data_IF_030989471250
#
_entry.id   IF_030989471250
#
_cell.length_a   1.000
_cell.length_b   1.000
_cell.length_c   1.000
_cell.angle_alpha   90.00
_cell.angle_beta   90.00
_cell.angle_gamma   90.00
#
_symmetry.space_group_name_H-M   'P 1'
#
loop_
_entity.id
_entity.type
_entity.pdbx_description
1 polymer ?
#
# COMPACT_ATOMS: atom_id res chain seq x y z
N UNK A 1 -25.57 -30.06 4.65
CA UNK A 1 -24.92 -30.67 4.59
C UNK A 1 -25.28 -30.64 2.84
N UNK A 2 -25.73 -30.26 2.40
CA UNK A 2 -26.23 -30.25 0.77
C UNK A 2 -24.76 -28.96 0.16
N UNK A 3 -24.96 -27.88 0.86
CA UNK A 3 -23.81 -27.11 -0.10
C UNK A 3 -22.37 -27.54 0.18
N UNK A 4 -21.72 -28.26 0.76
CA UNK A 4 -20.67 -29.16 0.75
C UNK A 4 -20.59 -29.83 -0.02
N UNK A 5 -21.57 -30.51 -0.40
CA UNK A 5 -21.33 -31.52 -1.74
C UNK A 5 -21.43 -30.86 -3.06
N UNK A 6 -22.16 -29.89 -3.19
CA UNK A 6 -22.31 -28.68 -4.51
C UNK A 6 -20.54 -28.56 -3.75
N UNK A 7 -20.38 -27.73 -3.33
CA UNK A 7 -19.13 -27.34 -3.65
C UNK A 7 -17.76 -28.25 -3.84
N UNK A 8 -17.84 -29.33 -3.42
CA UNK A 8 -17.03 -30.87 -4.01
C UNK A 8 -16.96 -30.85 -5.13
N UNK A 9 -18.50 -31.44 -5.62
CA UNK A 9 -18.88 -31.48 -7.11
C UNK A 9 -18.51 -30.43 -7.89
N UNK A 10 -18.49 -29.13 -7.93
CA UNK A 10 -17.37 -28.21 -8.39
C UNK A 10 -16.25 -28.10 -8.43
N UNK A 11 -15.69 -28.36 -7.67
CA UNK A 11 -13.77 -28.61 -7.38
C UNK A 11 -13.21 -29.90 -8.13
N UNK A 12 -14.15 -30.81 -8.54
CA UNK A 12 -14.15 -31.68 -8.97
C UNK A 12 -13.92 -31.77 -10.65
N UNK A 13 -15.13 -30.99 -11.22
CA UNK A 13 -15.44 -29.94 -12.86
C UNK A 13 -14.44 -29.24 -12.69
N UNK A 14 -14.26 -28.39 -11.89
CA UNK A 14 -12.81 -27.51 -12.23
C UNK A 14 -11.46 -27.94 -12.30
N UNK A 15 -11.16 -29.17 -11.72
CA UNK A 15 -10.02 -29.92 -11.45
C UNK A 15 -9.80 -30.54 -13.41
N UNK A 16 -10.95 -31.39 -13.70
CA UNK A 16 -11.23 -32.26 -15.15
C UNK A 16 -11.49 -31.69 -16.10
N UNK A 17 -12.37 -30.02 -16.29
CA UNK A 17 -12.86 -29.38 -17.51
C UNK A 17 -11.68 -28.24 -16.96
N UNK A 18 -10.85 -27.80 -18.21
CA UNK A 18 -10.36 -27.01 -18.57
C UNK A 18 -10.85 -26.01 -18.75
N UNK A 19 -11.93 -25.67 -19.90
CA UNK A 19 -13.14 -24.59 -20.22
C UNK A 19 -13.23 -24.20 -18.95
N UNK A 20 -14.40 -24.74 -17.87
CA UNK A 20 -14.85 -24.47 -16.92
C UNK A 20 -13.77 -24.04 -15.49
N UNK A 21 -12.73 -24.38 -15.92
CA UNK A 21 -11.44 -23.78 -15.25
C UNK A 21 -11.49 -22.16 -15.39
N UNK A 22 -11.15 -22.23 -16.80
CA UNK A 22 -11.01 -20.12 -17.38
C UNK A 22 -11.79 -19.73 -17.14
N UNK A 23 -13.07 -20.39 -17.45
CA UNK A 23 -15.04 -19.26 -17.01
C UNK A 23 -15.08 -19.29 -16.05
N UNK A 24 -14.54 -19.97 -14.78
CA UNK A 24 -14.43 -19.62 -13.09
C UNK A 24 -13.13 -18.70 -12.73
N UNK A 25 -12.62 -18.82 -13.56
CA UNK A 25 -11.59 -17.78 -13.06
C UNK A 25 -11.83 -16.27 -13.85
N UNK A 26 -12.49 -16.04 -14.75
CA UNK A 26 -12.46 -15.34 -15.29
C UNK A 26 -13.71 -14.45 -14.62
N UNK A 27 -15.01 -15.37 -14.29
CA UNK A 27 -15.84 -15.04 -13.27
C UNK A 27 -15.57 -14.29 -11.63
N UNK A 28 -14.84 -15.34 -11.17
CA UNK A 28 -13.83 -14.74 -10.62
C UNK A 28 -12.92 -13.31 -10.34
N UNK A 29 -12.65 -13.09 -11.48
CA UNK A 29 -11.87 -11.66 -12.22
C UNK A 29 -13.16 -10.39 -12.01
N UNK A 30 -14.11 -10.77 -13.07
CA UNK A 30 -15.22 -9.81 -12.68
C UNK A 30 -15.56 -9.44 -11.22
N UNK A 31 -16.02 -10.86 -10.85
CA UNK A 31 -16.36 -10.58 -8.79
C UNK A 31 -15.49 -9.40 -8.36
N UNK A 32 -13.82 -10.02 -8.41
CA UNK A 32 -13.35 -8.89 -7.83
C UNK A 32 -13.32 -7.36 -8.24
N UNK A 33 -13.05 -7.44 -9.40
CA UNK A 33 -13.26 -5.57 -10.27
C UNK A 33 -14.40 -4.92 -9.39
N UNK A 34 -15.55 -5.67 -9.68
CA UNK A 34 -16.72 -5.66 -8.65
C UNK A 34 -15.98 -5.28 -7.13
N UNK A 35 -16.13 -6.13 -6.69
CA UNK A 35 -16.11 -5.80 -4.82
C UNK A 35 -14.92 -4.28 -4.82
N UNK A 36 -13.38 -4.60 -5.85
CA UNK A 36 -12.50 -3.10 -5.67
C UNK A 36 -13.37 -1.87 -5.56
N UNK A 37 -14.18 -1.46 -6.31
CA UNK A 37 -14.57 -0.42 -7.39
C UNK A 37 -15.84 -0.16 -6.66
N UNK A 38 -16.42 -0.68 -5.48
CA UNK A 38 -17.51 -0.12 -4.91
C UNK A 38 -17.70 1.35 -3.94
N UNK A 39 -16.53 1.85 -4.16
CA UNK A 39 -16.02 3.18 -3.75
C UNK A 39 -15.37 4.63 -5.32
N UNK A 40 -15.67 3.93 -5.93
CA UNK A 40 -14.80 4.79 -7.46
C UNK A 40 -15.83 5.04 -8.18
N UNK A 41 -15.46 6.38 -8.73
CA UNK A 41 -15.97 6.98 -9.67
C UNK A 41 -16.89 6.25 -11.01
N UNK A 42 -18.15 6.28 -10.52
CA UNK A 42 -19.10 5.20 -12.18
C UNK A 42 -18.39 5.37 -13.45
N UNK A 43 -17.83 6.40 -13.98
CA UNK A 43 -17.31 6.53 -15.10
C UNK A 43 -15.59 5.64 -15.49
N UNK A 44 -15.22 5.36 -14.08
CA UNK A 44 -14.14 4.25 -14.61
C UNK A 44 -14.14 3.22 -14.20
N UNK A 45 -15.12 2.63 -13.43
CA UNK A 45 -15.69 1.11 -13.31
C UNK A 45 -15.96 0.32 -15.03
N UNK A 46 -16.72 1.42 -15.58
CA UNK A 46 -16.91 1.27 -16.91
C UNK A 46 -16.10 1.01 -18.02
N UNK A 47 -14.77 1.75 -18.02
CA UNK A 47 -13.93 1.36 -18.79
C UNK A 47 -13.10 0.51 -18.05
N UNK A 48 -12.64 0.21 -16.91
CA UNK A 48 -11.82 -1.21 -16.06
C UNK A 48 -12.73 -2.38 -16.61
N UNK A 49 -13.88 -2.77 -16.78
CA UNK A 49 -14.72 -3.73 -17.08
C UNK A 49 -14.74 -3.96 -18.70
N UNK A 50 -14.69 -3.05 -19.27
CA UNK A 50 -14.43 -3.37 -20.94
C UNK A 50 -12.67 -3.62 -21.46
N UNK A 51 -11.95 -2.78 -20.37
CA UNK A 51 -10.28 -3.51 -20.31
C UNK A 51 -10.16 -4.56 -19.90
N UNK A 52 -11.21 -5.09 -19.04
CA UNK A 52 -11.02 -6.89 -18.67
C UNK A 52 -11.88 -7.54 -19.56
N UNK A 53 -12.90 -7.47 -20.27
CA UNK A 53 -13.44 -7.98 -21.42
C UNK A 53 -12.34 -8.44 -22.30
N UNK A 54 -11.72 -7.12 -22.81
CA UNK A 54 -10.76 -7.18 -23.94
C UNK A 54 -9.93 -8.00 -24.14
N UNK A 55 -9.30 -8.06 -22.17
CA UNK A 55 -7.91 -8.81 -21.86
C UNK A 55 -8.11 -9.99 -21.67
N UNK A 56 -9.67 -11.13 -21.58
CA UNK A 56 -9.88 -12.09 -21.36
C UNK A 56 -10.34 -12.67 -23.00
N UNK A 57 -10.53 -11.96 -23.71
CA UNK A 57 -10.93 -12.02 -25.34
C UNK A 57 -9.15 -12.38 -25.79
N UNK A 58 -8.49 -11.74 -25.23
CA UNK A 58 -6.98 -11.94 -26.39
C UNK A 58 -6.04 -13.07 -25.70
N UNK A 59 -6.88 -13.37 -24.17
CA UNK A 59 -6.07 -14.27 -23.62
C UNK A 59 -6.80 -15.84 -23.81
N UNK A 60 -7.76 -15.84 -24.37
CA UNK A 60 -8.84 -17.33 -24.77
C UNK A 60 -7.78 -17.11 -26.80
N UNK A 61 -7.86 -15.70 -27.06
CA UNK A 61 -7.25 -15.65 -28.74
C UNK A 61 -6.00 -16.43 -28.53
N UNK A 62 -5.13 -16.19 -27.54
CA UNK A 62 -3.66 -16.85 -27.51
C UNK A 62 -3.86 -18.50 -26.68
N UNK A 63 -4.73 -18.62 -26.31
CA UNK A 63 -5.31 -20.24 -25.45
C UNK A 63 -5.11 -20.86 -26.84
N UNK A 64 -6.09 -20.19 -27.96
CA UNK A 64 -6.46 -20.91 -28.83
C UNK A 64 -5.34 -21.40 -30.27
N UNK A 65 -4.55 -20.00 -30.27
CA UNK A 65 -3.31 -19.99 -31.57
C UNK A 65 -2.32 -21.18 -30.71
N UNK A 66 -1.74 -21.55 -29.27
CA UNK A 66 -0.91 -22.08 -28.89
C UNK A 66 -1.07 -23.57 -29.19
N UNK A 67 -2.53 -23.80 -29.98
CA UNK A 67 -2.63 -25.11 -29.34
C UNK A 67 -2.00 -26.08 -30.18
N UNK A 68 -1.00 -26.13 -31.43
CA UNK A 68 -0.51 -26.46 -31.77
C UNK A 68 1.21 -26.52 -31.30
N UNK A 69 1.74 -25.87 -31.00
CA UNK A 69 3.20 -25.21 -30.87
C UNK A 69 3.43 -26.21 -29.57
N UNK A 70 4.05 -27.27 -29.78
CA UNK A 70 5.41 -28.20 -29.08
C UNK A 70 6.01 -27.92 -27.74
N UNK A 71 5.41 -28.30 -26.60
CA UNK A 71 6.20 -28.78 -25.63
C UNK A 71 7.51 -28.52 -25.47
N UNK A 72 7.91 -27.18 -25.11
CA UNK A 72 9.89 -27.08 -25.04
C UNK A 72 10.60 -28.06 -24.24
N UNK A 73 11.67 -28.38 -24.54
CA UNK A 73 12.26 -29.54 -23.56
C UNK A 73 12.46 -28.92 -22.39
N UNK A 74 12.60 -29.80 -21.43
CA UNK A 74 13.32 -29.07 -20.34
C UNK A 74 14.97 -28.85 -20.36
N UNK A 75 15.53 -28.26 -20.62
CA UNK A 75 17.14 -28.77 -20.56
C UNK A 75 17.63 -28.76 -19.06
N UNK A 76 18.00 -29.99 -19.37
CA UNK A 76 18.57 -30.39 -18.14
C UNK A 76 20.22 -29.90 -18.15
N UNK A 77 19.91 -28.80 -17.27
CA UNK A 77 21.81 -28.72 -17.33
C UNK A 77 22.54 -29.34 -15.95
N UNK A 78 23.43 -30.19 -16.46
CA UNK A 78 23.68 -30.86 -15.55
C UNK A 78 24.89 -30.32 -14.92
N UNK A 79 25.12 -29.37 -13.81
CA UNK A 79 26.26 -29.13 -13.56
C UNK A 79 27.22 -30.13 -12.89
N UNK A 80 28.64 -29.50 -13.75
CA UNK A 80 30.13 -30.56 -13.79
C UNK A 80 30.29 -30.15 -11.83
N UNK A 81 30.83 -31.05 -11.52
CA UNK A 81 31.07 -30.79 -10.12
C UNK A 81 32.57 -32.48 -9.98
N UNK A 82 33.68 -31.21 -10.23
CA UNK A 82 35.24 -32.37 -10.06
C UNK A 82 35.19 -32.73 -8.94
N UNK A 83 35.64 -33.76 -9.26
CA UNK A 83 36.20 -34.95 -7.57
C UNK A 83 37.78 -35.63 -8.24
N UNK A 84 38.05 -35.66 -8.26
CA UNK A 84 39.70 -36.53 -8.22
C UNK A 84 39.88 -37.56 -7.07
N UNK A 85 39.99 -38.72 -7.89
CA UNK A 85 41.29 -40.09 -7.24
C UNK A 85 41.24 -40.89 -8.00
N UNK A 86 42.19 -41.18 -8.14
CA UNK A 86 43.01 -43.09 -8.70
C UNK A 86 42.62 -43.67 -9.66
N UNK A 87 43.45 -43.89 -10.82
CA UNK A 87 43.28 -44.94 -11.45
C UNK A 87 44.16 -46.77 -10.84
N UNK A 88 44.18 -47.48 -11.52
CA UNK A 88 44.44 -48.06 -12.74
C UNK A 88 43.91 -48.93 -13.89
N UNK A 89 44.11 -49.18 -14.76
CA UNK A 89 44.62 -50.37 -15.93
C UNK A 89 43.45 -51.30 -17.01
N UNK A 90 43.76 -51.58 -17.86
CA UNK A 90 43.59 -52.01 -18.90
C UNK A 90 42.72 -51.12 -20.53
N UNK A 91 43.82 -51.03 -21.41
CA UNK A 91 44.56 -52.06 -22.58
C UNK A 91 42.85 -52.20 -23.98
N UNK A 92 43.10 -51.61 -24.48
CA UNK A 92 43.12 -52.49 -25.72
C UNK A 92 42.64 -51.67 -27.06
N UNK A 93 43.54 -51.88 -27.57
CA UNK A 93 43.96 -51.72 -29.46
C UNK A 93 43.21 -50.89 -30.39
N UNK A 94 42.99 -50.06 -31.03
CA UNK A 94 43.59 -49.39 -32.54
C UNK A 94 42.24 -49.59 -33.40
N UNK A 95 42.64 -48.80 -34.53
CA UNK A 95 43.54 -47.79 -35.15
C UNK A 95 42.92 -46.38 -36.02
N UNK A 96 43.34 -45.51 -35.85
CA UNK A 96 43.22 -44.46 -36.57
C UNK A 96 42.17 -44.81 -38.21
N UNK A 97 41.76 -43.25 -38.24
CA UNK A 97 41.13 -42.92 -39.45
C UNK A 97 41.70 -41.23 -39.75
N UNK A 98 42.79 -41.50 -40.15
CA UNK A 98 42.88 -39.51 -40.74
C UNK A 98 42.44 -39.01 -41.77
N UNK A 99 41.84 -38.13 -41.63
CA UNK A 99 41.39 -37.48 -42.94
C UNK A 99 40.96 -35.96 -43.11
N UNK A 100 42.50 -34.72 -42.70
CA UNK A 100 42.49 -33.95 -43.38
C UNK A 100 42.17 -33.33 -44.03
N UNK A 101 41.09 -32.43 -44.64
CA UNK A 101 40.93 -31.18 -45.66
C UNK A 101 40.64 -29.87 -45.09
N UNK A 102 41.18 -29.42 -44.57
CA UNK A 102 42.02 -27.96 -44.99
C UNK A 102 40.67 -26.97 -45.28
N UNK A 103 40.97 -25.67 -44.46
CA UNK A 103 40.80 -24.28 -43.96
C UNK A 103 40.34 -23.77 -45.14
N UNK A 104 38.67 -23.53 -45.55
CA UNK A 104 38.31 -22.49 -46.55
C UNK A 104 37.75 -20.78 -45.83
N UNK A 105 38.45 -20.22 -45.05
CA UNK A 105 38.28 -18.72 -44.74
C UNK A 105 37.55 -17.83 -45.70
N UNK A 106 36.35 -17.41 -45.59
CA UNK A 106 36.27 -16.00 -46.18
C UNK A 106 35.13 -14.89 -45.16
N UNK A 107 34.98 -13.71 -45.19
CA UNK A 107 34.88 -13.53 -43.84
C UNK A 107 33.34 -12.33 -44.38
N UNK A 108 33.17 -11.55 -42.93
CA UNK A 108 32.38 -10.30 -42.77
C UNK A 108 31.22 -10.16 -43.56
N UNK A 109 29.81 -10.05 -43.13
CA UNK A 109 29.23 -8.20 -43.13
C UNK A 109 28.89 -7.98 -41.80
N UNK A 110 29.07 -7.37 -41.41
CA UNK A 110 28.48 -6.54 -39.95
C UNK A 110 27.95 -4.96 -40.42
N UNK A 111 26.50 -5.31 -40.27
CA UNK A 111 26.00 -3.91 -40.76
C UNK A 111 25.59 -3.31 -39.26
N UNK A 112 25.57 -1.69 -39.19
CA UNK A 112 25.54 -0.64 -38.39
C UNK A 112 24.25 -0.33 -37.82
N UNK A 113 23.76 -0.86 -36.67
CA UNK A 113 22.27 -0.30 -36.24
C UNK A 113 22.35 1.42 -35.30
N UNK A 114 23.20 1.94 -35.65
CA UNK A 114 23.31 3.00 -35.18
C UNK A 114 22.36 4.15 -35.62
N UNK A 115 21.35 4.18 -36.76
CA UNK A 115 20.91 5.48 -37.08
C UNK A 115 19.10 5.37 -36.28
N UNK A 116 18.72 4.35 -36.04
CA UNK A 116 17.16 4.61 -35.33
C UNK A 116 17.01 5.00 -34.41
N UNK A 117 18.35 4.76 -33.13
CA UNK A 117 18.35 5.20 -32.09
C UNK A 117 18.87 6.87 -32.08
N UNK A 118 18.87 7.59 -32.57
CA UNK A 118 18.61 9.03 -33.24
C UNK A 118 17.47 9.91 -33.26
N UNK A 119 16.34 8.75 -34.14
CA UNK A 119 15.25 9.61 -34.30
C UNK A 119 14.01 9.55 -33.45
N UNK A 120 14.32 8.77 -32.50
CA UNK A 120 13.05 8.14 -31.21
C UNK A 120 13.09 9.14 -30.49
N UNK A 121 15.06 9.68 -29.61
CA UNK A 121 15.04 10.29 -28.97
C UNK A 121 14.73 11.86 -29.50
N UNK A 122 14.23 11.85 -30.64
CA UNK A 122 14.44 13.44 -30.88
C UNK A 122 12.55 14.15 -30.51
N UNK A 123 11.85 13.07 -31.17
CA UNK A 123 10.40 12.91 -30.95
C UNK A 123 9.84 12.47 -29.31
N UNK A 124 10.54 12.08 -28.46
CA UNK A 124 9.99 12.15 -27.28
C UNK A 124 10.27 13.49 -26.55
N UNK A 125 11.69 14.35 -27.13
CA UNK A 125 12.07 15.76 -26.29
C UNK A 125 10.16 16.47 -27.02
N UNK A 126 10.11 16.47 -28.06
CA UNK A 126 9.88 17.45 -29.23
C UNK A 126 8.04 17.86 -27.59
N UNK A 127 7.44 15.77 -27.84
CA UNK A 127 6.63 15.75 -27.01
C UNK A 127 6.53 16.20 -25.78
N UNK A 128 7.70 15.88 -24.41
CA UNK A 128 7.76 16.28 -23.74
C UNK A 128 8.01 17.95 -23.21
N UNK A 129 8.46 18.55 -24.60
CA UNK A 129 8.36 19.97 -24.80
C UNK A 129 7.10 20.50 -24.22
N UNK A 130 5.93 20.14 -25.56
CA UNK A 130 4.87 20.28 -25.99
C UNK A 130 4.04 20.02 -24.26
N UNK A 131 4.09 19.50 -23.73
CA UNK A 131 3.40 18.80 -22.65
C UNK A 131 3.91 19.87 -21.07
N UNK A 132 5.49 20.07 -21.31
CA UNK A 132 5.74 21.14 -20.44
C UNK A 132 5.08 22.64 -20.88
N UNK A 133 4.87 22.77 -21.89
CA UNK A 133 4.33 24.38 -22.18
C UNK A 133 2.70 23.78 -22.07
N UNK A 134 1.91 23.28 -21.96
CA UNK A 134 0.68 23.19 -21.65
C UNK A 134 0.61 23.33 -20.06
N UNK A 135 1.20 22.55 -19.07
CA UNK A 135 1.51 22.50 -17.95
C UNK A 135 1.68 24.09 -17.35
N UNK A 136 2.68 24.85 -17.99
CA UNK A 136 2.61 25.67 -17.27
C UNK A 136 1.89 27.25 -17.77
N UNK A 137 0.73 26.59 -18.55
CA UNK A 137 -0.25 27.57 -19.36
C UNK A 137 -1.54 27.48 -17.67
N UNK A 138 -1.22 26.49 -17.55
CA UNK A 138 -2.93 26.11 -16.65
C UNK A 138 -2.12 26.40 -14.81
N UNK A 139 -0.99 26.62 -14.85
CA UNK A 139 -0.38 27.29 -13.26
C UNK A 139 -0.32 28.56 -13.45
N UNK A 140 -0.50 29.34 -14.62
CA UNK A 140 -0.32 30.68 -14.73
C UNK A 140 -1.43 31.33 -14.51
N UNK A 141 -2.61 30.85 -15.55
CA UNK A 141 -3.97 30.71 -15.38
C UNK A 141 -4.29 30.53 -13.62
N UNK A 142 -4.26 29.94 -13.03
CA UNK A 142 -4.36 29.79 -11.56
C UNK A 142 -3.60 30.48 -10.69
N UNK A 143 -2.22 31.18 -10.88
CA UNK A 143 -1.86 32.29 -10.24
C UNK A 143 -2.38 33.80 -10.47
N UNK A 144 -2.78 33.84 -11.94
CA UNK A 144 -3.89 34.76 -12.40
C UNK A 144 -5.44 34.69 -11.77
N UNK A 145 -6.03 34.29 -11.35
CA UNK A 145 -6.96 34.02 -10.27
C UNK A 145 -6.96 33.97 -9.23
N UNK A 146 -6.20 33.73 -8.97
CA UNK A 146 -6.05 34.17 -6.93
C UNK A 146 -5.45 35.27 -7.19
N UNK A 147 -4.52 36.12 -7.81
CA UNK A 147 -4.54 37.70 -7.99
C UNK A 147 -5.38 38.78 -8.09
N UNK A 148 -6.59 37.80 -8.81
CA UNK A 148 -7.55 38.98 -9.23
C UNK A 148 -8.57 38.65 -8.12
N UNK A 149 -8.69 37.44 -7.59
CA UNK A 149 -9.49 37.58 -5.85
C UNK A 149 -8.90 38.78 -5.17
N UNK A 150 -7.68 38.76 -4.67
CA UNK A 150 -7.28 39.35 -3.71
C UNK A 150 -7.17 41.14 -4.12
N UNK A 151 -7.33 41.59 -5.21
CA UNK A 151 -7.41 42.96 -5.73
C UNK A 151 -8.97 43.45 -5.03
N UNK A 152 -9.60 42.63 -5.19
CA UNK A 152 -11.18 43.12 -4.56
C UNK A 152 -11.56 43.26 -3.44
N UNK A 153 -10.62 42.97 -2.60
CA UNK A 153 -11.04 42.91 -1.00
C UNK A 153 -10.14 43.66 -0.32
N UNK A 154 -9.59 44.61 -0.97
CA UNK A 154 -8.50 46.03 -0.99
C UNK A 154 -9.27 47.42 -0.62
N UNK A 155 -10.43 47.87 -1.34
CA UNK A 155 -11.06 48.64 -1.79
C UNK A 155 -12.58 48.71 -1.41
N UNK A 156 -12.91 48.59 0.41
CA UNK A 156 -13.92 49.26 1.00
C UNK A 156 -13.72 49.79 2.35
N UNK A 157 -12.94 50.22 3.08
CA UNK A 157 -12.88 50.88 4.50
C UNK A 157 -13.40 52.17 4.05
N UNK A 158 -14.20 53.30 4.41
CA UNK A 158 -14.23 54.68 4.42
C UNK A 158 -13.73 54.42 6.01
N UNK A 159 -13.35 56.24 6.44
CA UNK A 159 -12.56 56.24 7.53
C UNK A 159 -13.84 56.89 8.73
N UNK A 160 -13.28 56.87 9.63
CA UNK A 160 -13.88 57.13 10.94
C UNK A 160 -14.48 58.02 11.25
N UNK A 161 -15.54 58.10 12.14
CA UNK A 161 -15.70 59.97 13.23
C UNK A 161 -15.63 59.39 13.99
N UNK A 162 -14.44 59.95 15.01
CA UNK A 162 -14.61 59.47 16.66
C UNK A 162 -15.88 60.46 17.08
N UNK A 163 -16.41 59.71 18.13
CA UNK A 163 -17.73 60.38 18.94
C UNK A 163 -17.07 60.13 20.26
N UNK A 164 -16.49 61.22 21.17
CA UNK A 164 -16.37 60.75 22.77
C UNK A 164 -18.14 60.79 23.52
N UNK A 165 -17.53 58.94 23.78
CA UNK A 165 -19.05 59.39 25.00
C UNK A 165 -18.34 58.61 26.18
N UNK A 166 -18.40 59.23 27.57
CA UNK A 166 -18.30 59.39 28.76
C UNK A 166 -18.44 57.75 29.48
N UNK A 167 -17.25 57.70 30.20
CA UNK A 167 -17.34 56.36 31.74
C UNK A 167 -18.99 56.50 32.32
N UNK A 168 -19.38 55.61 32.14
CA UNK A 168 -20.67 55.37 33.09
C UNK A 168 -20.18 53.85 34.01
N UNK A 169 -20.03 53.67 35.00
CA UNK A 169 -20.09 52.61 36.00
C UNK A 169 -21.08 52.81 36.89
N UNK A 170 -22.35 51.43 36.95
CA UNK A 170 -21.64 49.97 37.26
C UNK A 170 -22.74 49.00 36.84
N UNK A 171 -22.84 47.63 36.38
CA UNK A 171 -23.01 46.60 37.16
C UNK A 171 -22.35 45.82 36.73
N UNK A 172 -22.60 44.75 37.94
CA UNK A 172 -22.05 42.81 37.79
C UNK A 172 -23.25 42.70 37.02
N UNK A 173 -23.21 42.10 35.77
CA UNK A 173 -23.83 40.61 35.02
C UNK A 173 -22.95 40.04 35.44
N UNK A 174 -22.90 38.82 36.53
CA UNK A 174 -22.58 37.83 36.79
C UNK A 174 -22.90 37.30 35.54
N UNK A 175 -21.51 36.84 34.56
CA UNK A 175 -21.53 36.06 33.67
C UNK A 175 -21.59 34.25 34.51
N UNK A 176 -22.71 34.29 33.86
CA UNK A 176 -22.89 32.66 34.20
C UNK A 176 -21.80 31.73 33.46
N UNK A 177 -21.22 31.31 34.38
CA UNK A 177 -19.76 30.35 33.41
C UNK A 177 -20.50 29.55 32.86
N UNK A 178 -20.27 29.05 31.57
CA UNK A 178 -20.80 28.54 30.73
C UNK A 178 -20.60 26.95 31.15
N UNK A 179 -21.12 25.93 31.10
CA UNK A 179 -20.85 24.32 32.39
C UNK A 179 -19.30 24.19 31.37
N UNK A 180 -18.48 23.91 32.65
CA UNK A 180 -17.15 23.50 32.68
C UNK A 180 -17.57 21.69 31.64
N UNK A 181 -17.20 22.26 30.49
CA UNK A 181 -16.57 21.11 29.44
C UNK A 181 -15.66 20.80 30.46
N UNK A 182 -15.76 18.96 31.04
CA UNK A 182 -14.64 18.47 31.65
C UNK A 182 -13.47 18.63 31.08
N UNK A 183 -12.28 19.15 32.00
CA UNK A 183 -10.92 19.72 31.55
C UNK A 183 -10.03 18.11 30.95
N UNK A 184 -10.25 17.95 29.96
CA UNK A 184 -9.80 16.93 29.41
C UNK A 184 -8.18 17.14 29.40
N UNK A 185 -7.57 15.77 29.76
CA UNK A 185 -6.04 15.87 30.24
C UNK A 185 -5.23 16.37 28.46
N UNK A 186 -4.32 17.15 28.33
CA UNK A 186 -3.49 17.29 27.39
C UNK A 186 -2.10 17.46 27.77
N UNK A 187 -1.32 16.90 26.79
CA UNK A 187 -0.04 16.54 26.84
C UNK A 187 0.78 18.05 26.77
N UNK A 188 1.83 18.12 27.71
CA UNK A 188 2.75 19.18 28.22
C UNK A 188 4.13 19.26 27.03
N UNK A 189 4.11 17.40 26.35
CA UNK A 189 5.52 17.77 25.86
C UNK A 189 5.30 17.46 24.48
N UNK A 190 5.86 18.10 23.57
CA UNK A 190 5.50 17.47 21.89
C UNK A 190 5.92 15.94 21.89
N UNK A 191 4.59 15.82 20.84
CA UNK A 191 4.86 14.05 20.92
C UNK A 191 3.02 14.06 20.01
N UNK A 192 2.99 12.70 19.98
CA UNK A 192 1.82 11.97 19.52
C UNK A 192 1.61 10.94 20.46
N UNK A 193 -0.05 11.15 20.80
CA UNK A 193 -0.25 10.64 22.08
C UNK A 193 -1.77 9.92 21.58
N UNK A 194 -2.00 8.98 22.74
CA UNK A 194 -3.86 8.03 22.68
C UNK A 194 -4.21 8.30 23.43
N UNK A 195 -5.46 8.34 23.28
CA UNK A 195 -6.59 8.92 24.39
C UNK A 195 -7.11 7.72 25.04
N UNK A 196 -6.45 7.16 26.58
CA UNK A 196 -7.10 6.22 27.12
C UNK A 196 -8.65 6.27 27.71
N UNK A 197 -8.74 7.53 28.15
CA UNK A 197 -9.57 7.74 28.37
C UNK A 197 -9.41 9.28 28.99
N UNK A 198 -10.37 10.15 28.84
CA UNK A 198 -10.51 11.31 29.55
C UNK A 198 -9.71 12.20 30.35
N UNK A 199 -8.98 11.23 31.21
CA UNK A 199 -7.66 11.75 32.05
C UNK A 199 -6.39 11.13 32.26
N UNK A 200 -6.28 10.40 30.81
CA UNK A 200 -4.93 9.59 30.55
C UNK A 200 -4.48 9.02 29.28
N UNK A 201 -3.33 9.87 28.94
CA UNK A 201 -2.29 9.96 27.31
C UNK A 201 -1.49 8.65 27.84
N UNK A 202 -1.45 8.33 26.53
CA UNK A 202 0.07 7.55 26.19
C UNK A 202 0.44 7.63 24.69
N UNK A 203 2.09 7.62 25.42
CA UNK A 203 2.35 8.33 24.26
C UNK A 203 3.09 7.31 22.85
N UNK A 204 2.98 7.59 21.82
CA UNK A 204 3.09 6.37 20.72
C UNK A 204 4.32 6.60 20.20
N UNK A 205 5.16 5.83 19.91
CA UNK A 205 6.22 5.46 19.43
C UNK A 205 5.92 5.63 17.76
N UNK A 206 6.64 5.94 16.97
CA UNK A 206 7.52 5.55 15.71
C UNK A 206 7.78 4.67 15.34
N UNK A 207 7.41 3.62 14.08
CA UNK A 207 7.59 2.71 13.78
C UNK A 207 8.99 2.74 12.51
N UNK A 208 9.42 4.15 12.29
CA UNK A 208 10.63 4.12 11.30
C UNK A 208 10.37 4.05 9.92
N UNK A 209 9.08 3.42 9.58
CA UNK A 209 8.81 2.92 8.43
C UNK A 209 7.01 3.45 8.15
N UNK A 210 7.20 4.06 6.69
CA UNK A 210 5.87 4.88 6.29
C UNK A 210 4.72 3.68 6.35
N UNK A 211 3.81 4.49 6.28
CA UNK A 211 2.33 3.75 5.51
C UNK A 211 2.51 3.47 4.30
N UNK A 212 2.51 2.07 3.69
CA UNK A 212 2.68 2.13 2.08
C UNK A 212 1.27 3.02 1.18
N UNK A 213 1.71 3.27 0.19
CA UNK A 213 0.93 4.22 -0.57
C UNK A 213 -0.20 3.08 -0.76
N UNK A 214 -1.33 3.29 -0.89
CA UNK A 214 -2.91 2.90 -1.29
C UNK A 214 -3.49 1.75 -2.14
N UNK A 215 -2.11 2.19 -3.45
CA UNK A 215 -1.78 0.65 -4.52
C UNK A 215 -1.00 -0.29 -3.90
N UNK A 216 -0.33 -0.19 -2.82
CA UNK A 216 1.15 -1.12 -2.20
C UNK A 216 0.80 -1.47 -1.48
N UNK A 217 0.11 -3.10 -1.27
CA UNK A 217 -0.69 -3.94 -0.28
C UNK A 217 0.31 -4.09 1.12
N UNK A 218 1.41 -4.03 0.48
CA UNK A 218 2.05 -3.97 1.98
C UNK A 218 3.46 -3.17 2.03
N UNK A 219 3.74 -2.90 3.40
CA UNK A 219 5.00 -2.39 3.74
C UNK A 219 5.98 -3.14 3.89
N UNK A 220 7.49 -2.47 3.88
CA UNK A 220 8.63 -3.38 4.37
C UNK A 220 8.74 -3.77 5.76
N UNK A 221 8.79 -4.95 6.15
CA UNK A 221 9.04 -4.97 7.50
C UNK A 221 9.25 -4.03 8.72
N UNK A 222 8.92 -4.07 10.42
CA UNK A 222 9.42 -3.26 10.81
C UNK A 222 9.35 -3.87 12.31
N UNK A 223 9.85 -3.72 13.30
CA UNK A 223 9.65 -4.05 14.36
C UNK A 223 8.98 -3.38 15.14
N UNK A 224 7.99 -4.04 15.87
CA UNK A 224 7.01 -3.29 16.67
C UNK A 224 7.36 -2.74 18.07
N UNK A 225 7.13 -1.56 18.18
CA UNK A 225 7.06 -0.85 19.85
C UNK A 225 6.09 -1.79 20.34
N UNK A 226 6.88 -1.90 21.28
CA UNK A 226 6.05 -2.31 23.01
C UNK A 226 4.72 -2.16 23.25
N UNK A 227 4.78 -0.67 23.36
CA UNK A 227 3.77 0.51 23.78
C UNK A 227 3.67 1.10 22.86
N UNK A 228 2.28 2.21 22.82
CA UNK A 228 1.26 1.36 24.01
C UNK A 228 0.23 0.78 23.33
N UNK A 229 -0.19 0.36 24.71
CA UNK A 229 -1.64 -0.54 24.96
C UNK A 229 -2.89 0.65 25.02
N UNK A 230 -3.67 -0.23 24.63
CA UNK A 230 -4.88 0.70 24.50
C UNK A 230 -6.09 -0.18 25.25
N UNK A 231 -7.15 0.21 25.84
CA UNK A 231 -7.90 -1.13 26.61
C UNK A 231 -8.96 -1.19 25.83
N UNK A 232 -9.16 -0.22 24.57
CA UNK A 232 -10.71 -0.62 23.86
C UNK A 232 -10.32 -0.09 22.36
N UNK A 233 -11.08 -0.48 21.28
CA UNK A 233 -11.18 0.01 20.07
C UNK A 233 -11.34 1.60 19.73
N UNK A 234 -12.43 2.03 20.29
CA UNK A 234 -12.63 3.78 20.38
C UNK A 234 -11.51 4.69 20.64
N UNK A 235 -10.63 4.45 19.67
CA UNK A 235 -9.17 5.40 19.96
C UNK A 235 -9.31 7.04 19.34
N UNK A 236 -8.77 7.97 20.15
CA UNK A 236 -8.70 8.87 19.74
C UNK A 236 -7.11 9.68 19.71
N UNK A 237 -7.08 10.74 19.42
CA UNK A 237 -5.37 10.90 19.53
C UNK A 237 -5.43 12.50 19.70
N UNK A 238 -3.90 13.07 20.08
CA UNK A 238 -3.63 14.33 20.44
C UNK A 238 -2.16 14.20 19.46
N UNK A 239 -2.16 14.94 18.30
CA UNK A 239 -0.76 15.32 18.02
C UNK A 239 -0.44 17.01 18.35
N UNK A 240 0.62 16.85 19.00
CA UNK A 240 1.33 18.13 19.89
C UNK A 240 2.57 17.99 19.17
N UNK A 241 2.77 18.70 18.16
CA UNK A 241 3.92 19.70 17.08
C UNK A 241 4.42 20.63 16.88
N UNK A 242 5.47 21.51 16.94
CA UNK A 242 5.62 22.90 16.66
C UNK A 242 5.55 23.47 15.15
N UNK A 243 5.32 22.36 13.89
CA UNK A 243 5.35 22.82 12.79
C UNK A 243 3.29 22.45 12.52
N UNK A 244 2.71 21.85 13.21
CA UNK A 244 1.54 21.71 13.12
C UNK A 244 0.66 23.22 13.28
N UNK A 245 1.17 24.14 13.59
CA UNK A 245 0.53 25.26 13.98
C UNK A 245 0.30 25.51 12.35
N UNK A 246 1.03 25.67 11.03
CA UNK A 246 1.09 25.67 10.02
C UNK A 246 0.87 24.67 9.28
N UNK A 247 1.04 23.78 9.28
CA UNK A 247 0.79 22.38 8.52
C UNK A 247 0.09 21.44 9.40
N UNK A 248 -1.52 21.36 8.88
CA UNK A 248 -2.38 20.36 9.49
C UNK A 248 -1.75 18.95 8.37
N UNK A 249 -1.96 18.05 8.76
CA UNK A 249 -1.88 16.83 8.23
C UNK A 249 -2.72 16.51 7.08
N UNK A 250 -2.67 16.68 5.95
CA UNK A 250 -3.59 16.24 4.91
C UNK A 250 -4.53 15.05 5.10
N UNK A 251 -3.60 13.92 5.31
CA UNK A 251 -4.27 12.46 5.41
C UNK A 251 -3.94 11.87 6.73
N UNK A 252 -4.54 11.71 7.40
CA UNK A 252 -4.80 10.86 8.83
C UNK A 252 -6.06 9.63 8.86
N UNK A 253 -5.00 8.57 8.95
CA UNK A 253 -5.58 7.23 8.86
C UNK A 253 -4.53 6.38 9.80
N UNK A 254 -5.41 5.33 10.41
CA UNK A 254 -5.46 4.37 10.95
C UNK A 254 -4.86 3.22 10.28
N UNK A 255 -4.19 2.46 10.19
CA UNK A 255 -3.86 0.94 9.12
C UNK A 255 -3.48 -0.20 10.44
N UNK A 256 -4.12 -1.12 9.24
CA UNK A 256 -4.04 -2.60 10.29
C UNK A 256 -2.43 -2.85 10.20
N UNK A 257 -1.98 -3.34 10.93
CA UNK A 257 -0.54 -3.92 11.39
C UNK A 257 -1.11 -5.46 11.33
N UNK A 258 -0.07 -6.46 10.10
CA UNK A 258 -0.42 -7.95 9.98
C UNK A 258 0.60 -8.26 10.97
N UNK A 259 1.08 -9.71 11.12
CA UNK A 259 1.79 -10.10 11.43
C UNK A 259 2.15 -11.18 10.36
N UNK A 260 3.26 -11.41 10.11
CA UNK A 260 3.72 -12.84 8.91
C UNK A 260 3.71 -13.81 9.71
N UNK A 261 2.80 -14.90 9.71
CA UNK A 261 2.60 -16.13 10.69
C UNK A 261 3.61 -17.36 10.21
N UNK A 262 3.22 -17.32 8.73
CA UNK A 262 4.23 -18.84 8.38
C UNK A 262 5.15 -18.27 7.11
N UNK A 263 6.03 -18.85 6.49
CA UNK A 263 6.71 -18.50 5.55
C UNK A 263 6.63 -19.96 4.29
N UNK A 264 6.22 -19.79 3.54
CA UNK A 264 6.64 -21.37 2.51
C UNK A 264 7.23 -20.59 1.34
N UNK A 265 8.61 -21.20 1.80
CA UNK A 265 9.62 -21.49 0.57
C UNK A 265 10.47 -22.57 -0.34
N UNK A 266 10.87 -22.60 -1.26
CA UNK A 266 11.79 -24.25 -1.11
C UNK A 266 12.92 -24.42 -0.23
N UNK A 267 13.38 -23.67 0.81
CA UNK A 267 14.05 -23.90 1.70
C UNK A 267 13.48 -23.86 2.72
N UNK A 268 11.91 -23.50 3.16
CA UNK A 268 11.24 -23.35 4.08
C UNK A 268 9.97 -23.67 4.16
N UNK A 269 9.03 -25.06 3.63
CA UNK A 269 7.86 -25.88 4.06
C UNK A 269 7.40 -25.44 5.18
N UNK A 270 6.83 -24.04 4.88
CA UNK A 270 5.72 -23.43 6.53
C UNK A 270 6.16 -23.19 7.32
N UNK A 271 7.49 -23.35 7.81
CA UNK A 271 8.26 -22.88 8.88
C UNK A 271 7.69 -21.46 9.41
N UNK A 272 8.13 -21.45 10.94
CA UNK A 272 7.57 -20.37 11.21
C UNK A 272 8.78 -19.17 11.17
N UNK A 273 8.67 -18.27 10.96
CA UNK A 273 9.90 -17.34 11.02
C UNK A 273 10.52 -16.79 11.94
N UNK A 274 11.69 -16.68 12.08
CA UNK A 274 12.79 -16.40 13.26
C UNK A 274 12.39 -14.97 13.81
N UNK A 275 12.10 -14.23 12.78
CA UNK A 275 11.87 -12.72 13.11
C UNK A 275 10.74 -12.66 14.68
N UNK A 276 10.15 -13.47 14.79
CA UNK A 276 9.21 -13.80 16.34
C UNK A 276 8.31 -12.46 16.53
N UNK A 277 7.17 -12.59 17.22
CA UNK A 277 5.84 -12.10 17.16
C UNK A 277 5.99 -10.63 17.48
N UNK A 278 7.38 -10.44 17.35
CA UNK A 278 7.58 -8.89 17.10
C UNK A 278 7.63 -7.95 16.14
N UNK A 279 7.86 -8.71 14.58
CA UNK A 279 8.01 -8.14 13.39
C UNK A 279 6.67 -8.00 12.89
N UNK A 280 6.22 -6.95 12.57
CA UNK A 280 4.99 -6.72 11.72
C UNK A 280 5.34 -6.20 10.08
N UNK A 281 4.60 -6.24 9.29
CA UNK A 281 4.27 -5.31 8.27
C UNK A 281 2.37 -4.64 7.83
N UNK A 282 2.78 -3.37 7.72
CA UNK A 282 1.46 -1.91 7.70
C UNK A 282 0.90 -2.70 6.13
N UNK A 283 -0.73 -2.88 6.27
CA UNK A 283 -1.74 -3.32 5.07
C UNK A 283 -2.23 -1.87 4.93
N UNK A 284 -2.27 -1.95 3.51
CA UNK A 284 -3.24 -0.89 2.59
C UNK A 284 -4.83 -1.09 3.15
N UNK A 285 -5.10 -1.24 4.05
CA UNK A 285 -6.26 -1.21 4.89
C UNK A 285 -6.20 0.05 6.02
N UNK A 286 -7.05 0.87 5.74
CA UNK A 286 -7.52 2.44 6.85
C UNK A 286 -8.58 2.46 6.94
N UNK A 287 -8.41 2.97 8.01
CA UNK A 287 -9.54 4.12 8.76
C UNK A 287 -9.69 5.13 8.71
N UNK A 288 -10.23 6.20 7.87
CA UNK A 288 -10.08 7.85 8.03
C UNK A 288 -10.14 8.59 8.80
N UNK A 289 -9.23 9.18 9.94
CA UNK A 289 -9.40 10.23 10.99
C UNK A 289 -8.97 11.71 10.64
N UNK A 290 -10.23 12.06 11.04
CA UNK A 290 -10.53 13.57 10.89
C UNK A 290 -9.76 14.27 12.10
N UNK A 291 -9.05 15.80 10.99
CA UNK A 291 -8.84 16.37 11.87
C UNK A 291 -9.07 17.74 12.75
N UNK A 292 -9.18 17.80 14.12
CA UNK A 292 -9.93 19.10 14.78
C UNK A 292 -8.90 19.62 15.70
N UNK A 293 -8.55 21.60 15.36
CA UNK A 293 -8.03 21.87 15.87
C UNK A 293 -8.34 22.06 17.88
N UNK A 294 -7.52 21.93 18.58
CA UNK A 294 -7.71 22.35 20.14
C UNK A 294 -7.73 23.90 20.05
N UNK A 295 -8.65 24.27 20.90
CA UNK A 295 -8.81 25.78 20.86
C UNK A 295 -7.43 26.37 21.73
N UNK A 296 -7.22 27.45 21.75
CA UNK A 296 -5.83 27.97 22.67
C UNK A 296 -5.14 27.73 22.59
N UNK A 297 -4.52 26.31 21.75
CA UNK A 297 -3.44 25.55 20.87
C UNK A 297 -2.94 25.36 20.01
N UNK A 298 -2.41 26.29 18.98
CA UNK A 298 -2.40 26.24 17.76
C UNK A 298 -1.36 25.14 17.39
N UNK A 299 -0.67 24.42 17.85
CA UNK A 299 0.36 23.52 17.80
C UNK A 299 -0.01 22.16 18.32
N UNK A 300 -1.59 21.94 18.72
CA UNK A 300 -2.02 20.86 18.84
C UNK A 300 -3.29 20.62 18.38
N UNK A 301 -3.60 19.61 17.73
CA UNK A 301 -4.78 19.21 16.62
C UNK A 301 -5.53 17.52 17.92
N UNK A 302 -7.02 17.67 17.94
CA UNK A 302 -7.23 16.05 18.31
C UNK A 302 -7.31 15.51 17.09
N UNK A 303 -7.43 14.32 16.81
CA UNK A 303 -7.64 13.27 15.68
C UNK A 303 -8.60 12.10 16.32
N UNK A 304 -10.12 12.60 15.82
CA UNK A 304 -10.94 11.78 15.76
C UNK A 304 -11.48 10.24 14.79
N UNK A 305 -11.80 9.74 14.79
CA UNK A 305 -13.20 8.81 13.57
C UNK A 305 -14.15 9.65 13.53
N UNK A 306 -14.71 9.78 12.01
CA UNK A 306 -15.87 10.65 11.61
C UNK A 306 -17.18 9.43 11.75
N UNK A 307 -16.91 8.34 11.43
CA UNK A 307 -17.96 7.38 12.29
C UNK A 307 -17.76 7.10 13.56
N UNK A 308 -19.07 7.76 14.30
CA UNK A 308 -19.07 7.15 16.11
C UNK A 308 -19.50 5.95 16.16
N UNK A 309 -19.43 5.26 15.49
CA UNK A 309 -19.93 3.54 15.63
C UNK A 309 -18.70 2.77 15.83
N UNK A 310 -17.60 3.72 14.91
CA UNK A 310 -16.01 3.09 14.31
C UNK A 310 -15.48 2.39 15.62
N UNK A 311 -15.53 1.33 15.78
CA UNK A 311 -14.85 0.38 16.92
C UNK A 311 -13.82 -0.55 16.65
N UNK A 312 -12.59 -0.48 16.69
CA UNK A 312 -11.45 -1.37 16.23
C UNK A 312 -11.16 -2.66 16.85
N UNK A 313 -11.31 -3.84 15.79
CA UNK A 313 -10.96 -5.00 16.89
C UNK A 313 -9.91 -4.81 17.54
N UNK A 314 -9.82 -5.85 18.65
CA UNK A 314 -8.70 -6.35 19.23
C UNK A 314 -7.21 -6.32 18.14
N UNK A 315 -6.00 -5.87 18.53
CA UNK A 315 -4.97 -6.22 17.91
C UNK A 315 -3.87 -5.22 17.63
N UNK A 316 -3.11 -5.11 16.52
CA UNK A 316 -2.22 -4.04 15.85
C UNK A 316 -2.34 -2.95 15.33
N UNK A 317 -1.82 -2.02 15.15
CA UNK A 317 -2.21 -0.59 14.09
C UNK A 317 -1.16 -0.05 14.14
N UNK A 318 -0.81 1.09 13.37
CA UNK A 318 -0.66 2.41 12.87
C UNK A 318 -1.32 3.60 13.25
N UNK A 319 -1.06 4.65 13.37
CA UNK A 319 -1.36 5.74 13.18
C UNK A 319 -0.56 6.63 12.04
N UNK A 320 -1.02 6.68 10.69
CA UNK A 320 -0.47 7.11 9.54
C UNK A 320 -0.67 9.02 9.75
N UNK A 321 0.57 9.48 9.94
CA UNK A 321 0.88 11.11 9.83
C UNK A 321 1.41 11.72 8.33
N UNK A 322 1.00 11.36 7.38
CA UNK A 322 1.97 11.88 6.07
C UNK A 322 3.04 10.66 5.79
N UNK A 323 4.03 10.75 6.41
CA UNK A 323 5.23 9.94 5.80
C UNK A 323 5.65 9.75 7.26
N UNK A 324 5.13 9.69 8.51
CA UNK A 324 5.20 9.02 9.57
C UNK A 324 4.68 8.29 10.08
N UNK A 325 4.52 6.90 10.67
CA UNK A 325 3.47 5.90 11.21
C UNK A 325 3.80 5.68 12.54
N UNK A 326 2.91 5.61 13.95
CA UNK A 326 3.07 5.39 15.02
C UNK A 326 2.50 4.21 15.30
N UNK A 327 2.92 3.24 16.17
CA UNK A 327 2.11 1.59 16.52
C UNK A 327 1.63 2.24 17.88
N UNK A 328 0.36 1.33 17.76
CA UNK A 328 -0.43 1.29 18.96
C UNK A 328 -0.83 -0.07 18.85
N UNK A 329 -1.23 -0.94 20.00
CA UNK A 329 -2.00 -1.79 20.18
C UNK A 329 -3.41 -1.42 21.10
N UNK A 330 -4.55 -2.57 20.47
CA UNK A 330 -6.01 -2.65 21.26
C UNK A 330 -5.83 -3.92 21.43
N UNK A 331 -5.63 -3.86 22.91
CA UNK A 331 -5.98 -5.35 24.00
C UNK A 331 -7.01 -6.25 23.55
N UNK A 332 -6.89 -7.45 23.85
CA UNK A 332 -7.67 -8.42 23.44
C UNK A 332 -7.39 -9.19 22.70
N UNK A 333 -8.19 -10.66 22.42
CA UNK A 333 -7.79 -11.54 21.47
C UNK A 333 -7.64 -11.27 19.48
N UNK A 334 -6.91 -11.31 19.01
CA UNK A 334 -6.80 -11.35 17.50
C UNK A 334 -7.84 -12.09 16.96
N UNK A 335 -8.61 -12.02 16.23
CA UNK A 335 -9.11 -12.63 15.84
C UNK A 335 -9.59 -12.20 14.16
N UNK A 336 -9.28 -11.04 13.80
CA UNK A 336 -9.59 -10.10 12.68
C UNK A 336 -8.40 -10.37 11.37
N UNK A 337 -8.81 -11.49 10.37
CA UNK A 337 -7.84 -12.36 9.54
C UNK A 337 -6.87 -11.10 8.93
N UNK A 338 -7.38 -10.04 8.80
CA UNK A 338 -6.51 -8.91 8.30
C UNK A 338 -4.99 -8.64 8.75
N UNK A 339 -4.89 -9.18 10.31
CA UNK A 339 -4.15 -8.81 10.96
C UNK A 339 -2.79 -10.22 10.51
N UNK A 340 -3.25 -10.76 9.70
CA UNK A 340 -2.55 -12.42 9.95
C UNK A 340 -2.47 -12.51 8.22
N UNK A 341 -0.99 -12.70 8.20
CA UNK A 341 -0.54 -13.07 6.67
C UNK A 341 0.33 -14.80 7.01
N UNK A 342 0.15 -14.91 5.65
CA UNK A 342 0.70 -16.47 4.97
C UNK A 342 2.15 -15.54 3.78
N UNK A 343 3.38 -16.31 4.37
CA UNK A 343 4.45 -15.67 3.09
C UNK A 343 4.28 -16.83 2.55
N UNK A 344 4.46 -16.26 0.41
CA UNK A 344 5.23 -17.09 -0.04
C UNK A 344 6.31 -17.17 -0.53
N UNK A 345 7.71 -17.33 -0.66
CA UNK A 345 8.69 -17.31 -1.41
C UNK A 345 9.56 -17.76 -2.54
N UNK A 346 8.81 -17.49 -3.68
CA UNK A 346 8.98 -18.24 -4.70
C UNK A 346 10.25 -17.70 -5.70
N UNK A 347 10.36 -18.26 -7.12
CA UNK A 347 11.66 -17.53 -7.48
C UNK A 347 11.16 -16.08 -8.71
N UNK A 348 9.85 -16.07 -8.60
CA UNK A 348 9.67 -15.10 -9.58
C UNK A 348 8.89 -13.92 -8.48
N UNK A 349 9.29 -14.43 -7.08
CA UNK A 349 8.86 -13.29 -5.89
C UNK A 349 8.07 -13.81 -4.78
N UNK A 350 7.70 -12.41 -3.87
CA UNK A 350 6.99 -12.58 -2.51
C UNK A 350 5.65 -12.56 -2.72
N UNK A 351 4.79 -13.72 -2.48
CA UNK A 351 3.41 -13.59 -2.53
C UNK A 351 2.68 -13.95 -1.37
N UNK A 352 1.94 -13.10 -0.44
CA UNK A 352 1.14 -12.71 0.78
C UNK A 352 -0.22 -13.24 0.62
N UNK A 353 -1.53 -13.98 1.65
CA UNK A 353 -2.48 -14.30 1.43
C UNK A 353 -2.87 -14.07 2.72
N UNK A 354 -4.00 -13.36 3.50
CA UNK A 354 -4.59 -13.78 4.81
C UNK A 354 -4.84 -15.03 5.75
N UNK A 355 -4.46 -15.28 5.72
CA UNK A 355 -4.78 -16.09 7.31
C UNK A 355 -5.95 -17.37 7.08
N UNK A 356 -6.04 -18.09 6.97
CA UNK A 356 -7.47 -18.90 6.99
C UNK A 356 -7.91 -19.18 8.48
N UNK A 357 -7.66 -18.82 9.69
CA UNK A 357 -7.97 -18.09 10.75
C UNK A 357 -6.94 -17.44 11.39
N UNK A 358 -7.22 -16.45 11.72
CA UNK A 358 -7.07 -15.66 12.98
C UNK A 358 -6.51 -16.35 14.29
N UNK A 359 -7.69 -16.97 14.53
CA UNK A 359 -7.48 -17.76 15.90
C UNK A 359 -6.36 -18.48 16.04
N UNK A 360 -5.08 -17.92 16.58
CA UNK A 360 -3.27 -18.16 17.14
C UNK A 360 -2.44 -17.13 17.02
N UNK A 361 -2.86 -16.08 17.52
CA UNK A 361 -2.43 -15.00 17.90
C UNK A 361 -2.80 -14.37 18.98
#
# INVERSE_FOLDING_TARGET
>A
MQFALVISRMLETVKDDPEFRRQLVYDLARYKLQEQFTYADAKNIDQMKRALEVAIEEVEKFSREEAPLKRLPQHQLTSSKAGETGGPLLSADAPVLRSAIETSRRPAISGPLWPVMKRTGAILLAAGAIVLLISQRDHIAALRRLVSSQAQEIALVPPRPETTITVSKPEMVTAVAPPLKPTRVLPTDYGVYALIDDKSLAELNSTGVMAPDMRVAISPEFKKPDRPHLPNGRVKFIVFRRDAAHAIPERVEVRVVAKIAREFSTDAAGKTLNGGDDVGVIRNFAYPFRVSPIPGTPEMHELHTGDSELELAPGHYVLSLGTQAYYFQVDGEITDPRQCLERVVAGNGTFYAPCKKARTY
#
